data_IF_278886104676
#
_entry.id   IF_278886104676
#
_cell.length_a   1.000
_cell.length_b   1.000
_cell.length_c   1.000
_cell.angle_alpha   90.00
_cell.angle_beta   90.00
_cell.angle_gamma   90.00
#
_symmetry.space_group_name_H-M   'P 1'
#
loop_
_entity.id
_entity.type
_entity.pdbx_description
1 polymer ?
#
# COMPACT_ATOMS: atom_id res chain seq x y z
N UNK A 1 4.74 -18.31 1.18
CA UNK A 1 5.93 -19.01 0.76
C UNK A 1 4.98 -20.35 0.06
N UNK A 2 5.71 -21.01 -1.19
CA UNK A 2 5.28 -22.64 -1.16
C UNK A 2 6.43 -23.22 -1.81
N UNK A 3 6.93 -23.84 -1.45
CA UNK A 3 8.05 -25.15 -1.79
C UNK A 3 9.76 -24.19 -1.49
N UNK A 4 9.11 -23.72 -0.26
CA UNK A 4 10.52 -23.15 -0.73
C UNK A 4 10.84 -22.01 -1.41
N UNK A 5 9.78 -21.16 -2.56
CA UNK A 5 9.19 -19.82 -3.37
C UNK A 5 8.80 -19.15 -2.22
N UNK A 6 9.20 -17.68 -2.49
CA UNK A 6 8.97 -16.63 -2.12
C UNK A 6 8.25 -16.02 -3.16
N UNK A 7 7.16 -15.09 -3.22
CA UNK A 7 6.76 -13.94 -4.12
C UNK A 7 6.92 -12.93 -3.58
N UNK A 8 7.74 -11.75 -4.00
CA UNK A 8 7.82 -10.72 -4.51
C UNK A 8 7.75 -9.94 -5.86
N UNK A 9 7.16 -8.53 -5.09
CA UNK A 9 6.84 -7.29 -6.33
C UNK A 9 5.46 -7.81 -7.07
N UNK A 10 5.39 -7.83 -8.17
CA UNK A 10 4.40 -7.59 -9.07
C UNK A 10 3.90 -9.28 -9.38
N UNK A 11 4.98 -10.34 -9.02
CA UNK A 11 4.94 -11.46 -8.94
C UNK A 11 3.92 -12.21 -7.80
N UNK A 12 4.07 -10.97 -6.55
CA UNK A 12 2.72 -11.07 -5.32
C UNK A 12 1.94 -10.03 -5.31
N UNK A 13 1.94 -9.18 -6.83
CA UNK A 13 0.98 -8.60 -7.04
C UNK A 13 0.88 -7.13 -6.00
N UNK A 14 2.16 -6.22 -5.74
CA UNK A 14 2.36 -5.62 -4.90
C UNK A 14 2.61 -4.42 -5.67
N UNK A 15 1.84 -4.22 -6.85
CA UNK A 15 1.64 -2.94 -7.73
C UNK A 15 0.99 -1.96 -6.39
N UNK A 16 1.32 -0.20 -6.08
CA UNK A 16 -0.06 0.56 -6.06
C UNK A 16 -0.98 0.57 -6.79
N UNK A 17 -2.29 0.63 -7.28
CA UNK A 17 -3.62 0.65 -7.72
C UNK A 17 -3.71 1.88 -8.20
N UNK A 18 -3.17 3.04 -7.38
CA UNK A 18 -3.41 4.51 -7.48
C UNK A 18 -2.64 5.06 -8.49
N UNK A 19 -1.22 5.46 -7.70
CA UNK A 19 -0.19 5.51 -8.13
C UNK A 19 0.42 5.02 -9.11
N UNK A 20 0.25 3.39 -9.77
CA UNK A 20 0.61 2.46 -10.56
C UNK A 20 2.13 2.38 -10.41
N UNK A 21 2.50 2.53 -8.66
CA UNK A 21 3.84 2.53 -8.69
C UNK A 21 4.06 0.49 -8.25
N UNK A 22 5.01 0.32 -8.33
CA UNK A 22 5.61 -1.04 -8.17
C UNK A 22 7.16 -1.13 -8.17
N UNK A 23 8.20 -0.41 -8.22
CA UNK A 23 9.08 -0.18 -8.48
C UNK A 23 9.75 -0.47 -6.96
N UNK A 24 9.02 0.52 -6.35
CA UNK A 24 9.62 0.55 -4.59
C UNK A 24 9.24 -0.49 -3.74
N UNK A 25 8.12 -0.89 -3.87
CA UNK A 25 7.34 -1.73 -3.16
C UNK A 25 7.94 -3.50 -4.03
N UNK A 26 8.59 -3.50 -5.02
CA UNK A 26 9.33 -4.86 -5.28
C UNK A 26 10.60 -4.98 -5.11
N UNK A 27 11.67 -4.10 -4.88
CA UNK A 27 12.49 -3.47 -4.17
C UNK A 27 13.06 -3.85 -2.21
N UNK A 28 11.48 -3.56 -1.80
CA UNK A 28 11.13 -3.44 -0.32
C UNK A 28 10.46 -4.50 -0.21
N UNK A 29 9.67 -5.52 -1.10
CA UNK A 29 9.40 -7.06 -0.51
C UNK A 29 10.96 -7.76 -1.00
N UNK A 30 11.32 -7.74 -1.89
CA UNK A 30 12.91 -8.13 -1.83
C UNK A 30 13.79 -8.05 -0.51
N UNK A 31 14.33 -6.62 0.17
CA UNK A 31 14.94 -6.41 0.96
C UNK A 31 14.11 -7.53 2.05
N UNK A 32 12.48 -7.27 2.48
CA UNK A 32 11.81 -8.28 3.90
C UNK A 32 12.10 -9.44 3.28
N UNK A 33 12.07 -10.24 1.87
CA UNK A 33 12.59 -11.41 2.03
C UNK A 33 13.70 -11.84 2.52
N UNK A 34 15.01 -11.23 1.89
CA UNK A 34 15.69 -11.41 2.61
C UNK A 34 16.52 -11.31 4.09
N UNK A 35 15.93 -10.17 4.48
CA UNK A 35 16.31 -10.22 6.22
C UNK A 35 15.33 -11.36 7.01
N UNK A 36 14.31 -11.62 6.31
CA UNK A 36 13.28 -12.88 6.49
C UNK A 36 14.27 -14.31 6.71
N UNK A 37 14.88 -14.30 5.55
CA UNK A 37 15.70 -15.82 5.35
C UNK A 37 16.90 -15.70 6.18
N UNK A 38 17.45 -14.39 6.75
CA UNK A 38 19.18 -14.22 7.36
C UNK A 38 18.44 -14.72 8.82
N UNK A 39 17.36 -13.60 9.50
CA UNK A 39 16.79 -13.64 10.84
C UNK A 39 16.03 -15.09 10.80
N UNK A 40 15.94 -15.98 10.12
CA UNK A 40 15.46 -17.36 10.64
C UNK A 40 16.27 -18.59 10.41
N UNK A 41 17.91 -18.14 10.46
CA UNK A 41 18.64 -19.54 10.17
C UNK A 41 18.54 -20.43 9.51
N UNK A 42 17.64 -19.43 7.30
CA UNK A 42 17.24 -20.54 6.49
C UNK A 42 16.08 -21.63 7.09
N UNK A 43 15.61 -21.75 8.50
CA UNK A 43 14.38 -21.71 8.49
C UNK A 43 13.30 -21.63 7.78
N UNK A 44 12.54 -22.37 6.87
CA UNK A 44 11.68 -21.60 5.90
C UNK A 44 10.39 -21.28 6.57
N UNK A 45 10.30 -22.18 7.87
CA UNK A 45 8.28 -22.18 8.48
C UNK A 45 8.61 -20.60 9.15
N UNK A 46 9.98 -20.31 9.75
CA UNK A 46 10.30 -19.09 10.14
C UNK A 46 10.11 -18.16 9.46
N UNK A 47 10.90 -18.28 8.21
CA UNK A 47 11.53 -17.33 7.74
C UNK A 47 10.17 -16.78 6.79
N UNK A 48 8.66 -17.89 6.63
CA UNK A 48 7.75 -17.37 5.82
C UNK A 48 6.88 -16.49 7.36
N UNK A 49 6.88 -16.57 8.65
CA UNK A 49 6.26 -16.12 9.40
C UNK A 49 6.98 -14.26 9.33
N UNK A 50 8.21 -14.47 9.89
CA UNK A 50 9.23 -13.52 9.47
C UNK A 50 8.58 -12.21 8.47
N UNK A 51 8.82 -13.02 7.23
CA UNK A 51 8.40 -12.41 5.93
C UNK A 51 6.95 -11.58 5.67
N UNK A 52 5.84 -12.32 6.20
CA UNK A 52 4.33 -12.53 6.81
C UNK A 52 4.60 -10.84 7.60
N UNK A 53 5.43 -10.82 9.04
CA UNK A 53 5.41 -9.88 9.75
C UNK A 53 6.29 -8.57 8.80
N UNK A 54 7.19 -8.72 8.32
CA UNK A 54 7.52 -7.54 8.01
C UNK A 54 6.82 -6.83 6.86
N UNK A 55 6.27 -7.60 5.80
CA UNK A 55 4.97 -6.97 4.63
C UNK A 55 4.04 -6.35 5.46
N UNK A 56 3.64 -6.95 6.87
CA UNK A 56 2.14 -6.17 7.87
C UNK A 56 2.76 -4.75 8.24
N UNK A 57 3.93 -4.49 8.40
CA UNK A 57 4.34 -3.32 8.78
C UNK A 57 3.87 -2.31 8.19
N UNK A 58 3.83 -2.26 6.81
CA UNK A 58 3.78 -0.69 5.86
C UNK A 58 2.82 -1.80 4.83
N UNK A 59 3.16 -2.62 3.98
CA UNK A 59 3.38 -2.37 2.68
C UNK A 59 2.00 -3.51 2.35
N UNK A 60 1.75 -4.21 3.31
CA UNK A 60 0.21 -4.46 3.05
C UNK A 60 -1.01 -3.69 3.39
N UNK A 61 -0.84 -3.17 4.43
CA UNK A 61 -1.75 -1.96 4.74
C UNK A 61 -1.95 -0.68 3.83
N UNK A 62 -0.92 -0.30 2.80
CA UNK A 62 -0.60 0.52 2.14
C UNK A 62 -1.42 0.35 0.46
N UNK A 63 -0.97 -0.83 0.74
CA UNK A 63 -1.50 -1.87 -0.47
C UNK A 63 -2.95 -1.97 -0.75
N UNK A 64 -3.78 -2.53 0.86
CA UNK A 64 -5.49 -2.54 1.08
C UNK A 64 -5.83 -1.38 0.89
N UNK A 65 -5.32 0.19 1.68
CA UNK A 65 -6.40 0.96 1.58
C UNK A 65 -5.91 1.65 -0.02
N UNK A 66 -4.67 1.47 -0.80
CA UNK A 66 -4.77 1.64 -2.50
C UNK A 66 -5.58 0.94 -2.96
N UNK A 67 -5.84 -0.21 -2.63
CA UNK A 67 -7.34 -0.92 -3.32
C UNK A 67 -8.40 -0.73 -2.87
N UNK A 68 -8.41 0.25 -2.08
CA UNK A 68 -9.82 0.86 -1.70
C UNK A 68 -9.97 1.86 -1.96
N UNK A 69 -9.07 3.19 -2.37
CA UNK A 69 -9.48 4.29 -2.64
C UNK A 69 -9.70 4.29 -4.34
N UNK A 70 -8.59 3.09 -5.27
CA UNK A 70 -8.66 2.76 -6.29
C UNK A 70 -9.84 2.46 -6.81
N UNK A 71 -11.35 1.66 -6.19
CA UNK A 71 -12.54 1.59 -6.31
C UNK A 71 -13.25 3.11 -6.66
N UNK A 72 -12.87 3.88 -5.87
CA UNK A 72 -13.38 5.45 -5.27
C UNK A 72 -13.04 5.74 -6.61
N UNK A 73 -11.89 5.91 -7.17
CA UNK A 73 -10.70 7.14 -8.01
C UNK A 73 -11.62 6.17 -9.47
N UNK A 74 -11.52 4.50 -9.92
CA UNK A 74 -11.69 5.01 -11.37
C UNK A 74 -13.59 4.22 -11.69
N UNK A 75 -13.99 4.30 -10.41
CA UNK A 75 -15.74 3.88 -10.89
C UNK A 75 -15.83 5.56 -10.69
N UNK A 76 -16.81 5.21 -12.55
CA UNK A 76 -17.28 6.84 -12.79
C UNK A 76 -18.70 7.38 -11.52
N UNK A 77 -17.86 8.27 -10.84
CA UNK A 77 -18.33 8.93 -9.29
C UNK A 77 -18.27 10.65 -9.86
N UNK A 78 -19.87 11.16 -9.46
CA UNK A 78 -19.97 12.63 -9.49
C UNK A 78 -19.04 13.52 -8.54
N UNK A 79 -18.82 12.67 -7.48
CA UNK A 79 -18.67 12.93 -6.17
C UNK A 79 -16.44 13.00 -6.80
N UNK A 80 -16.24 12.16 -7.16
CA UNK A 80 -15.38 12.06 -7.60
C UNK A 80 -14.54 13.14 -8.90
N UNK A 81 -15.12 13.32 -9.80
CA UNK A 81 -15.08 14.34 -10.55
C UNK A 81 -15.40 15.91 -10.14
N UNK A 82 -16.11 15.97 -9.03
CA UNK A 82 -16.23 17.07 -8.27
C UNK A 82 -14.95 17.55 -7.69
N UNK A 83 -14.69 16.63 -6.90
CA UNK A 83 -13.31 16.44 -5.94
C UNK A 83 -11.99 16.81 -7.11
N UNK A 84 -11.96 16.39 -7.81
CA UNK A 84 -10.92 16.28 -8.92
C UNK A 84 -10.87 17.78 -9.20
N UNK A 85 -12.12 17.98 -9.83
CA UNK A 85 -12.14 19.87 -10.46
C UNK A 85 -11.84 20.83 -9.61
N UNK A 86 -12.18 20.48 -8.24
CA UNK A 86 -11.76 21.56 -7.06
C UNK A 86 -10.62 21.26 -6.72
N UNK A 87 -10.33 19.82 -6.46
CA UNK A 87 -8.86 19.84 -5.72
C UNK A 87 -7.91 19.52 -6.43
N UNK A 88 -7.53 19.53 -7.61
CA UNK A 88 -6.80 18.49 -8.28
C UNK A 88 -5.33 18.74 -8.42
N UNK A 89 -5.00 20.12 -8.11
CA UNK A 89 -3.78 20.35 -7.97
C UNK A 89 -3.68 19.59 -6.39
N UNK A 90 -3.47 19.73 -5.58
CA UNK A 90 -3.97 19.59 -4.02
C UNK A 90 -3.53 17.74 -4.20
N UNK A 91 -4.07 17.16 -4.76
CA UNK A 91 -4.05 15.52 -4.93
C UNK A 91 -2.71 15.35 -5.60
N UNK A 92 -2.44 16.46 -6.90
CA UNK A 92 -1.28 16.31 -7.78
C UNK A 92 0.34 16.40 -7.19
N UNK A 93 -0.36 17.42 -5.90
CA UNK A 93 1.37 17.69 -5.19
C UNK A 93 1.29 16.28 -4.13
N UNK A 94 0.17 15.99 -3.67
CA UNK A 94 0.09 14.57 -2.53
C UNK A 94 0.97 13.39 -3.65
N UNK A 95 0.65 13.09 -4.65
CA UNK A 95 0.75 12.14 -5.17
C UNK A 95 2.44 12.28 -5.83
N UNK A 96 2.94 13.71 -5.74
CA UNK A 96 4.30 13.72 -5.97
C UNK A 96 4.81 13.49 -4.94
N UNK A 97 4.41 14.48 -3.69
CA UNK A 97 5.55 13.68 -2.26
C UNK A 97 5.38 11.99 -2.53
N UNK A 98 4.40 11.39 -2.18
CA UNK A 98 4.32 10.28 -2.20
C UNK A 98 5.94 9.10 -3.32
N UNK A 99 5.31 9.91 -4.13
CA UNK A 99 6.28 9.26 -5.47
C UNK A 99 7.99 9.13 -5.09
N UNK A 100 8.29 10.75 -4.68
CA UNK A 100 9.76 11.17 -3.91
C UNK A 100 9.79 10.47 -2.77
N UNK A 101 8.67 9.82 -1.82
CA UNK A 101 9.08 9.17 -0.73
C UNK A 101 8.83 10.49 0.67
N UNK A 102 9.07 11.48 0.10
CA UNK A 102 8.64 12.40 1.05
C UNK A 102 7.46 12.17 2.04
N UNK A 103 6.50 11.48 1.63
CA UNK A 103 5.21 11.24 2.11
C UNK A 103 4.90 9.05 1.88
N UNK A 104 4.65 8.66 2.88
CA UNK A 104 3.92 7.18 3.13
C UNK A 104 2.65 7.22 2.69
N UNK A 105 1.72 6.46 1.63
CA UNK A 105 1.25 6.25 1.10
C UNK A 105 -0.11 5.85 2.42
N UNK A 106 -1.45 6.53 2.70
CA UNK A 106 -2.27 6.40 3.64
C UNK A 106 -2.25 5.07 4.08
N UNK A 107 -2.54 4.72 5.04
CA UNK A 107 -2.74 3.79 5.73
C UNK A 107 -4.29 4.14 6.34
N UNK A 108 -5.23 2.80 6.34
CA UNK A 108 -6.39 3.12 7.11
C UNK A 108 -7.62 3.98 6.67
N UNK A 109 -7.82 3.99 5.46
CA UNK A 109 -8.25 5.35 4.99
C UNK A 109 -10.26 5.02 5.36
N UNK A 110 -10.33 3.44 5.40
CA UNK A 110 -11.62 3.41 5.77
C UNK A 110 -12.16 3.64 7.32
N UNK A 111 -11.18 3.68 8.84
CA UNK A 111 -11.40 4.12 9.75
C UNK A 111 -11.20 5.80 9.80
N UNK A 112 -10.22 6.17 9.07
CA UNK A 112 -10.35 7.98 9.14
C UNK A 112 -11.31 8.48 8.49
N UNK A 113 -12.07 8.00 7.46
CA UNK A 113 -13.07 8.34 6.66
C UNK A 113 -14.47 8.38 7.73
N UNK A 114 -14.61 7.29 8.30
CA UNK A 114 -15.69 6.55 9.29
C UNK A 114 -15.36 7.78 10.82
N UNK A 115 -14.39 8.26 11.33
CA UNK A 115 -14.20 8.82 12.00
C UNK A 115 -14.82 10.48 12.06
N UNK A 116 -14.01 11.34 10.52
CA UNK A 116 -14.20 12.10 10.30
C UNK A 116 -15.89 12.46 10.18
N UNK A 117 -16.11 11.33 9.21
CA UNK A 117 -17.33 11.56 9.29
C UNK A 117 -18.81 11.25 11.20
N UNK A 118 -17.89 10.87 11.76
CA UNK A 118 -18.34 10.97 12.69
C UNK A 118 -18.50 12.45 13.59
N UNK A 119 -17.20 13.14 13.91
CA UNK A 119 -17.03 14.21 13.73
C UNK A 119 -17.59 15.04 13.31
N UNK A 120 -18.51 15.08 12.59
CA UNK A 120 -19.10 16.16 11.69
C UNK A 120 -20.95 16.17 11.59
N UNK A 121 -20.83 14.85 12.30
CA UNK A 121 -22.32 14.85 12.70
C UNK A 121 -22.55 14.91 14.00
N UNK A 122 -21.77 14.78 14.92
CA UNK A 122 -21.84 14.87 16.79
C UNK A 122 -20.84 16.35 16.92
#
# INVERSE_FOLDING_TARGET
MKNNVFLIGDSAGFAEPITAEGISNAILSGKYVAEAIIESNLDSKLAEQRYVEKLNIKLLPELKSGALLSKFFYHNNPVRNYLLDKYGQYFNNIMVDILHGDRPFPTDVAEKLKNRIKEKIF
#
